data_IF_924856843798
#
_entry.id   IF_924856843798
#
_cell.length_a   1.000
_cell.length_b   1.000
_cell.length_c   1.000
_cell.angle_alpha   90.00
_cell.angle_beta   90.00
_cell.angle_gamma   90.00
#
_symmetry.space_group_name_H-M   'P 1'
#
loop_
_entity.id
_entity.type
_entity.pdbx_description
1 polymer ?
#
# COMPACT_ATOMS: atom_id res chain seq x y z
N UNK A 1 11.93 17.32 -2.85
CA UNK A 1 11.24 17.35 -1.35
C UNK A 1 11.72 16.63 -0.26
N UNK A 2 11.55 17.50 1.01
CA UNK A 2 12.43 17.09 2.28
C UNK A 2 11.74 15.77 3.11
N UNK A 3 12.29 14.53 3.12
CA UNK A 3 12.22 13.40 4.20
C UNK A 3 10.92 14.24 5.42
N UNK A 4 11.16 15.35 5.83
CA UNK A 4 10.09 15.78 7.25
C UNK A 4 8.93 16.10 5.88
N UNK A 5 8.89 16.90 5.22
CA UNK A 5 7.43 17.18 4.44
C UNK A 5 6.97 15.84 4.07
N UNK A 6 7.62 15.17 3.40
CA UNK A 6 7.17 13.82 2.66
C UNK A 6 5.94 13.03 3.80
N UNK A 7 6.92 12.77 4.87
CA UNK A 7 6.25 12.25 6.17
C UNK A 7 5.20 13.16 6.47
N UNK A 8 5.04 14.68 6.69
CA UNK A 8 3.78 15.35 7.11
C UNK A 8 2.58 14.97 6.07
N UNK A 9 3.26 15.12 4.84
CA UNK A 9 2.28 14.73 3.44
C UNK A 9 1.16 13.59 3.95
N UNK A 10 2.46 12.28 3.88
CA UNK A 10 1.81 10.88 4.40
C UNK A 10 0.65 10.77 5.58
N UNK A 11 1.26 11.36 6.94
CA UNK A 11 0.71 11.56 7.69
C UNK A 11 -0.59 12.59 7.72
N UNK A 12 -0.76 13.31 6.86
CA UNK A 12 -1.82 13.89 6.50
C UNK A 12 -2.77 13.04 5.74
N UNK A 13 -2.45 12.34 4.87
CA UNK A 13 -3.57 11.21 4.56
C UNK A 13 -3.95 10.08 5.14
N UNK A 14 -3.00 9.74 6.08
CA UNK A 14 -3.27 8.94 6.77
C UNK A 14 -4.15 9.41 8.03
N UNK A 15 -4.20 9.89 8.58
CA UNK A 15 -4.83 10.88 10.14
C UNK A 15 -6.76 11.30 9.35
N UNK A 16 -6.09 11.31 8.00
CA UNK A 16 -7.96 11.54 7.85
C UNK A 16 -8.72 10.08 7.90
N UNK A 17 -7.74 8.73 7.54
CA UNK A 17 -8.23 7.25 7.54
C UNK A 17 -8.20 6.69 8.24
N UNK A 18 -7.33 6.86 9.47
CA UNK A 18 -6.49 6.06 10.30
C UNK A 18 -7.01 6.17 11.89
N UNK A 19 -8.25 7.05 11.24
CA UNK A 19 -8.66 7.44 13.31
C UNK A 19 -9.31 6.46 14.07
N UNK A 20 -9.66 5.09 13.50
CA UNK A 20 -9.91 3.70 14.20
C UNK A 20 -8.61 3.31 14.45
N UNK A 21 -7.40 3.69 14.23
CA UNK A 21 -6.17 2.86 13.99
C UNK A 21 -5.20 3.52 15.31
N UNK A 22 -5.24 4.75 15.49
CA UNK A 22 -4.57 6.01 16.12
C UNK A 22 -4.43 5.76 16.95
N UNK A 23 -5.21 4.99 17.98
CA UNK A 23 -5.12 4.69 19.69
C UNK A 23 -4.32 3.85 19.88
N UNK A 24 -3.75 3.37 19.30
CA UNK A 24 -2.49 2.11 19.57
C UNK A 24 -1.03 2.72 19.09
N UNK A 25 -1.07 3.18 18.43
CA UNK A 25 -0.22 4.18 17.84
C UNK A 25 0.76 5.27 18.06
N UNK A 26 -0.76 5.93 19.22
CA UNK A 26 -0.48 7.11 19.64
C UNK A 26 0.80 7.25 21.09
N UNK A 27 1.05 5.95 21.51
CA UNK A 27 2.36 5.65 22.13
C UNK A 27 3.64 5.76 22.21
N UNK A 28 3.58 5.07 20.63
CA UNK A 28 4.82 5.28 19.94
C UNK A 28 5.68 6.72 19.87
N UNK A 29 7.07 6.23 20.11
CA UNK A 29 8.04 7.23 19.81
C UNK A 29 7.69 8.20 18.24
N UNK A 30 7.90 9.52 18.01
CA UNK A 30 7.59 9.99 16.94
C UNK A 30 8.00 9.60 15.90
N UNK A 31 8.98 9.09 15.93
CA UNK A 31 9.94 8.31 14.41
C UNK A 31 9.14 7.26 14.41
N UNK A 32 8.76 6.14 15.26
CA UNK A 32 8.29 4.78 14.63
C UNK A 32 6.79 5.38 14.38
N UNK A 33 6.13 6.25 14.88
CA UNK A 33 4.59 6.97 14.29
C UNK A 33 4.97 7.30 12.84
N UNK A 34 5.70 8.21 12.29
CA UNK A 34 6.29 8.12 11.29
C UNK A 34 6.69 6.86 10.04
N UNK A 35 7.40 5.76 10.30
CA UNK A 35 7.28 4.78 9.71
C UNK A 35 6.65 3.72 9.61
N UNK A 36 5.41 3.70 10.60
CA UNK A 36 3.98 3.09 10.40
C UNK A 36 3.16 3.99 9.46
N UNK A 37 3.22 5.29 9.93
CA UNK A 37 2.03 5.99 8.58
C UNK A 37 2.81 5.92 7.30
N UNK A 38 4.19 5.79 6.97
CA UNK A 38 4.51 5.31 6.00
C UNK A 38 4.12 4.17 4.73
N UNK A 39 4.32 2.51 6.07
CA UNK A 39 3.66 1.46 5.89
C UNK A 39 2.22 1.65 5.68
N UNK A 40 1.52 1.93 6.55
CA UNK A 40 -0.17 1.86 6.47
C UNK A 40 -0.28 3.23 4.98
N UNK A 41 0.19 4.08 4.75
CA UNK A 41 0.15 4.83 3.35
C UNK A 41 -0.10 4.10 2.07
N UNK A 42 1.24 2.89 1.89
CA UNK A 42 1.44 2.34 1.21
C UNK A 42 0.45 1.22 0.94
N UNK A 43 0.29 0.50 2.32
CA UNK A 43 -1.03 -0.84 2.30
C UNK A 43 -2.26 -0.39 1.61
N UNK A 44 -2.53 1.13 2.13
CA UNK A 44 -3.89 1.97 1.45
C UNK A 44 -3.73 2.09 -0.10
N UNK A 45 -2.66 2.49 -0.47
CA UNK A 45 -2.55 2.72 -1.93
C UNK A 45 -2.64 1.20 -2.57
N UNK A 46 -2.32 0.20 -2.18
CA UNK A 46 -2.44 -1.26 -2.59
C UNK A 46 -4.08 -1.36 -2.51
N UNK A 47 -4.72 -1.29 -1.67
CA UNK A 47 -6.25 -1.68 -1.41
C UNK A 47 -6.70 -0.39 -2.62
N UNK A 48 -6.55 0.62 -2.39
CA UNK A 48 -6.90 1.71 -3.51
C UNK A 48 -6.77 1.30 -4.74
N UNK A 49 -5.58 0.35 -5.17
CA UNK A 49 -6.12 0.35 -6.64
C UNK A 49 -6.70 -1.19 -6.98
N UNK A 50 -6.69 -1.84 -5.94
CA UNK A 50 -7.36 -3.36 -6.18
C UNK A 50 -8.69 -3.09 -5.47
N UNK A 51 -9.73 -2.21 -5.07
CA UNK A 51 -10.85 -2.15 -5.04
C UNK A 51 -11.46 -1.17 -6.08
N UNK A 52 -10.16 -0.16 -6.93
CA UNK A 52 -10.58 0.70 -7.58
C UNK A 52 -11.63 0.05 -8.04
N UNK A 53 -12.65 1.16 -9.79
CA UNK A 53 -13.19 0.63 -10.65
C UNK A 53 -12.65 -0.15 -12.23
N UNK A 54 -11.24 0.09 -12.40
CA UNK A 54 -10.72 -0.26 -13.21
C UNK A 54 -10.74 -1.46 -13.70
N UNK A 55 -10.24 -1.65 -15.23
CA UNK A 55 -9.90 -3.25 -15.51
C UNK A 55 -8.86 -3.83 -14.73
N UNK A 56 -9.14 -5.32 -14.57
CA UNK A 56 -8.10 -6.31 -13.84
C UNK A 56 -6.50 -5.97 -14.53
N UNK A 57 -6.50 -6.01 -15.40
CA UNK A 57 -5.72 -5.72 -16.25
C UNK A 57 -4.87 -4.18 -15.60
N UNK A 58 -5.53 -3.27 -15.85
CA UNK A 58 -4.94 -1.77 -15.43
C UNK A 58 -4.65 -1.59 -14.28
N UNK A 59 -5.77 -2.63 -13.20
CA UNK A 59 -5.17 -2.71 -11.84
C UNK A 59 -3.41 -2.96 -11.10
N UNK A 60 -3.85 -4.94 -11.72
CA UNK A 60 -2.25 -5.00 -12.20
C UNK A 60 -0.98 -4.57 -12.44
N UNK A 61 -1.09 -3.81 -13.73
CA UNK A 61 -0.03 -2.82 -14.32
C UNK A 61 0.22 -2.07 -13.08
N UNK A 62 -1.05 -1.30 -12.55
CA UNK A 62 -0.58 -0.39 -11.32
C UNK A 62 0.03 -1.41 -10.12
N UNK A 63 -0.55 -1.96 -9.75
CA UNK A 63 0.39 -2.78 -8.64
C UNK A 63 1.67 -3.27 -9.09
N UNK A 64 2.21 -4.07 -10.11
CA UNK A 64 3.71 -3.97 -10.60
C UNK A 64 4.46 -3.36 -11.01
N UNK A 65 3.81 -1.51 -11.22
CA UNK A 65 4.90 -0.32 -11.15
C UNK A 65 5.04 -0.02 -9.99
N UNK A 66 4.10 -0.38 -8.74
CA UNK A 66 4.21 0.20 -7.45
C UNK A 66 5.37 -1.03 -6.93
N UNK A 67 5.41 -1.99 -7.12
CA UNK A 67 5.94 -3.13 -7.06
C UNK A 67 7.80 -2.53 -7.19
N UNK A 68 7.46 -2.17 -8.65
CA UNK A 68 9.01 -1.75 -9.23
C UNK A 68 9.60 -0.38 -8.17
N UNK A 69 8.46 0.40 -7.88
CA UNK A 69 9.01 1.87 -7.47
C UNK A 69 9.63 1.19 -6.11
N UNK A 70 9.30 0.33 -5.33
CA UNK A 70 9.90 0.34 -4.26
C UNK A 70 11.82 -0.05 -4.18
N UNK A 71 12.07 -0.74 -5.59
CA UNK A 71 13.07 -0.67 -5.57
C UNK A 71 14.43 0.31 -6.75
N UNK A 72 13.08 1.76 -6.69
CA UNK A 72 13.81 2.76 -6.98
C UNK A 72 14.00 3.68 -6.54
N UNK A 73 14.99 4.81 -6.33
CA UNK A 73 15.00 5.83 -5.48
C UNK A 73 14.48 6.75 -5.90
N UNK A 74 12.70 6.85 -6.04
CA UNK A 74 11.83 7.66 -6.32
C UNK A 74 12.04 9.32 -5.70
N UNK A 75 12.03 10.12 -6.12
CA UNK A 75 11.89 11.39 -4.94
C UNK A 75 10.71 12.15 -5.74
N UNK A 76 9.53 11.94 -6.42
CA UNK A 76 9.05 12.30 -7.32
C UNK A 76 7.41 12.10 -6.18
N UNK A 77 7.68 11.39 -5.42
CA UNK A 77 6.03 10.53 -4.37
C UNK A 77 6.73 10.57 -3.05
N UNK A 78 5.91 11.37 -2.08
CA UNK A 78 6.10 11.26 -0.64
C UNK A 78 6.19 10.32 0.07
N UNK A 79 5.34 9.47 -0.36
CA UNK A 79 5.14 7.67 0.35
C UNK A 79 6.37 7.28 -0.20
N UNK A 80 6.87 7.22 -1.30
CA UNK A 80 7.74 6.30 -1.50
C UNK A 80 9.57 6.82 -0.86
N UNK A 81 9.59 8.30 -1.07
CA UNK A 81 10.68 8.94 -0.13
C UNK A 81 10.84 8.44 1.58
N UNK A 82 9.06 8.53 1.86
CA UNK A 82 8.40 8.38 3.52
C UNK A 82 9.06 7.07 3.59
N UNK A 83 8.65 6.03 2.95
CA UNK A 83 8.62 4.36 3.45
C UNK A 83 10.37 4.23 3.08
N UNK A 84 11.25 5.12 1.89
CA UNK A 84 12.60 4.55 1.62
C UNK A 84 13.38 4.95 3.22
N UNK A 85 12.88 6.10 4.01
CA UNK A 85 13.46 7.06 4.94
C UNK A 85 13.23 5.47 6.29
N UNK A 86 12.29 5.17 6.20
CA UNK A 86 11.48 4.08 7.58
C UNK A 86 12.26 2.78 7.18
N UNK A 87 12.60 2.44 5.74
CA UNK A 87 13.85 1.57 5.50
C UNK A 87 14.84 1.52 6.06
N UNK A 88 15.43 2.73 5.96
CA UNK A 88 16.84 3.02 6.29
C UNK A 88 17.11 3.16 8.24
N UNK A 89 15.85 3.51 8.30
CA UNK A 89 16.18 3.84 10.16
C UNK A 89 15.14 2.67 10.86
N UNK A 90 14.54 1.70 10.09
CA UNK A 90 14.01 0.54 11.15
C UNK A 90 14.44 -0.71 10.14
N UNK A 91 14.82 -1.91 10.59
CA UNK A 91 14.81 -3.22 9.86
C UNK A 91 13.25 -3.69 9.23
N UNK A 92 12.80 -2.58 8.08
CA UNK A 92 11.93 -3.02 7.72
C UNK A 92 12.05 -3.84 5.69
N UNK A 93 12.14 -5.60 6.16
CA UNK A 93 12.06 -6.30 5.30
C UNK A 93 10.95 -5.91 3.70
N UNK A 94 11.68 -5.81 3.02
CA UNK A 94 11.52 -5.21 1.73
C UNK A 94 10.28 -6.19 1.24
N UNK A 95 10.48 -7.29 1.75
CA UNK A 95 9.54 -8.35 1.48
C UNK A 95 8.29 -8.33 1.71
N UNK A 96 8.51 -7.77 3.09
CA UNK A 96 6.72 -7.39 3.79
C UNK A 96 6.16 -6.36 2.67
N UNK A 97 6.79 -5.90 1.96
CA UNK A 97 6.42 -4.20 1.51
C UNK A 97 5.87 -4.94 -0.04
N UNK A 98 6.43 -6.15 -0.49
CA UNK A 98 6.18 -7.00 -1.68
C UNK A 98 4.89 -7.83 -1.58
N UNK A 99 5.34 -8.16 -0.64
CA UNK A 99 4.00 -9.33 0.01
C UNK A 99 2.64 -8.56 0.20
N UNK A 100 2.51 -7.34 0.49
CA UNK A 100 1.41 -6.52 0.44
C UNK A 100 1.06 -6.17 -0.76
N UNK A 101 1.33 -5.98 -2.17
CA UNK A 101 1.54 -6.08 -3.20
C UNK A 101 1.08 -7.21 -3.96
N UNK A 102 1.65 -8.32 -3.51
CA UNK A 102 1.44 -9.52 -3.69
C UNK A 102 -0.23 -10.29 -3.40
N UNK A 103 -0.48 -9.69 -2.30
CA UNK A 103 -1.80 -9.61 -1.52
C UNK A 103 -2.93 -9.22 -2.48
N UNK A 104 -2.34 -7.85 -3.08
CA UNK A 104 -3.37 -7.40 -3.93
C UNK A 104 -3.56 -7.92 -5.38
N UNK A 105 -2.56 -8.59 -5.89
CA UNK A 105 -2.47 -9.34 -7.09
C UNK A 105 -3.10 -10.39 -7.33
N UNK A 106 -3.08 -11.67 -6.07
CA UNK A 106 -3.81 -12.26 -5.56
C UNK A 106 -5.34 -12.50 -5.33
N UNK A 107 -5.92 -11.15 -5.19
CA UNK A 107 -7.45 -10.81 -4.73
C UNK A 107 -7.94 -10.41 -5.92
N UNK A 108 -6.91 -9.96 -6.96
CA UNK A 108 -7.49 -9.63 -8.87
C UNK A 108 -7.73 -10.79 -8.81
N UNK A 109 -6.84 -11.91 -8.65
CA UNK A 109 -7.38 -13.14 -9.53
C UNK A 109 -8.39 -14.02 -9.06
N UNK A 110 -8.45 -13.88 -7.31
CA UNK A 110 -9.78 -14.89 -7.28
C UNK A 110 -11.21 -14.50 -7.40
N UNK A 111 -11.24 -12.70 -7.72
CA UNK A 111 -12.22 -11.95 -8.02
C UNK A 111 -13.05 -12.29 -9.71
N UNK A 112 -11.49 -12.91 -10.34
CA UNK A 112 -11.64 -13.27 -11.57
C UNK A 112 -12.26 -14.49 -11.77
N UNK A 113 -11.88 -15.42 -10.87
CA UNK A 113 -11.87 -17.26 -10.86
C UNK A 113 -13.50 -16.80 -10.48
N UNK A 114 -14.17 -15.79 -9.20
CA UNK A 114 -15.67 -16.09 -8.81
C UNK A 114 -16.07 -15.47 -9.42
N UNK A 115 -16.04 -14.81 -10.86
CA UNK A 115 -16.85 -14.34 -11.77
C UNK A 115 -17.45 -14.93 -12.33
N UNK A 116 -15.72 -16.06 -12.96
CA UNK A 116 -16.31 -17.38 -13.79
C UNK A 116 -16.94 -17.90 -13.71
N UNK A 117 -16.87 -18.70 -12.44
CA UNK A 117 -17.59 -19.61 -11.63
C UNK A 117 -19.05 -19.70 -11.56
N UNK A 118 -19.33 -18.35 -11.65
CA UNK A 118 -20.70 -18.01 -11.18
C UNK A 118 -21.56 -17.95 -12.48
N UNK A 119 -21.28 -19.02 -13.68
CA UNK A 119 -21.72 -18.88 -15.18
C UNK A 119 -22.00 -20.51 -14.91
N UNK A 120 -21.21 -21.69 -14.77
CA UNK A 120 -21.72 -22.91 -14.42
C UNK A 120 -22.79 -23.54 -13.43
N UNK A 121 -23.32 -22.99 -12.72
CA UNK A 121 -24.02 -23.52 -12.22
C UNK A 121 -25.50 -23.05 -12.20
N UNK A 122 -26.20 -23.42 -13.28
CA UNK A 122 -27.24 -23.75 -13.56
C UNK A 122 -27.82 -25.17 -14.31
N UNK A 123 -27.89 -26.27 -13.72
CA UNK A 123 -28.69 -27.03 -13.98
C UNK A 123 -28.84 -27.54 -14.76
N UNK A 124 -28.92 -29.31 -15.39
CA UNK A 124 -29.17 -31.03 -14.61
C UNK A 124 -30.55 -30.04 -14.83
#
# INVERSE_FOLDING_TARGET
MTVDAAYSEVQRLTRKRARNFAYGIMLLPREKRRAIAAIYAFARRVDDIADGDQTVHDKRVQLESLRAALNVDSTADAMLIALADARSRFPIPVDSLRALVDGGLQDLDQHRYATFARSASRCS
#
